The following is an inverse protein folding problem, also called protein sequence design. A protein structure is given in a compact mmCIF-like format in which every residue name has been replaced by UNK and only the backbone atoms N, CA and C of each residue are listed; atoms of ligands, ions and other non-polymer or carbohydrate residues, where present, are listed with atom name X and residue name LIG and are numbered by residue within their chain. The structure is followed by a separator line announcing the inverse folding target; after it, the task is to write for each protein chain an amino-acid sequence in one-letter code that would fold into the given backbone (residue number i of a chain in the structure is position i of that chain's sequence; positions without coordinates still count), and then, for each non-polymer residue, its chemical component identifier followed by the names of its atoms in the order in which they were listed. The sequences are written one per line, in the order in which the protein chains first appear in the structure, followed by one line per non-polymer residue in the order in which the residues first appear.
data_IF_802405528377
#
_entry.id   IF_802405528377
#
_cell.length_a   1.000
_cell.length_b   1.000
_cell.length_c   1.000
_cell.angle_alpha   90.00
_cell.angle_beta   90.00
_cell.angle_gamma   90.00
#
_symmetry.space_group_name_H-M   'P 1'
#
loop_
_entity.id
_entity.type
_entity.pdbx_description
1 polymer ?
#
# COMPACT_ATOMS: atom_id res chain seq x y z
N UNK A 1 26.52 26.07 14.38
CA UNK A 1 25.88 25.15 15.18
C UNK A 1 26.01 23.70 14.40
N UNK A 2 26.67 22.73 14.27
CA UNK A 2 26.43 21.61 13.07
C UNK A 2 25.05 20.87 13.20
N UNK A 3 24.36 20.58 12.39
CA UNK A 3 23.18 19.61 12.81
C UNK A 3 23.44 18.29 12.49
N UNK A 4 24.37 17.85 13.61
CA UNK A 4 25.40 16.83 13.30
C UNK A 4 24.74 15.17 13.13
N UNK A 5 23.29 15.20 13.03
CA UNK A 5 22.66 13.63 13.23
C UNK A 5 21.65 13.65 12.59
N UNK A 6 20.95 12.91 12.01
CA UNK A 6 19.97 12.19 11.80
C UNK A 6 19.12 11.39 13.26
N UNK A 7 20.45 11.15 13.71
CA UNK A 7 20.26 10.42 14.80
C UNK A 7 19.72 11.30 16.11
N UNK A 8 20.24 12.22 16.49
CA UNK A 8 19.55 13.84 17.17
C UNK A 8 18.13 14.36 17.01
N UNK A 9 17.85 14.18 15.24
CA UNK A 9 16.06 14.11 15.59
C UNK A 9 15.17 12.67 15.69
N UNK A 10 15.54 11.68 15.44
CA UNK A 10 15.38 11.41 16.17
C UNK A 10 15.35 10.87 17.83
N UNK A 11 16.31 11.31 18.32
CA UNK A 11 16.36 11.11 19.89
C UNK A 11 16.11 12.70 20.50
N UNK A 12 15.43 12.95 19.67
CA UNK A 12 14.94 14.72 20.21
C UNK A 12 14.22 14.77 21.47
N UNK A 13 14.42 13.93 22.57
CA UNK A 13 13.97 14.04 23.74
C UNK A 13 12.48 13.59 24.18
N UNK A 14 12.23 12.65 23.30
CA UNK A 14 10.95 11.87 23.52
C UNK A 14 10.34 12.12 22.28
N UNK A 15 9.75 13.18 22.04
CA UNK A 15 8.94 13.45 20.46
C UNK A 15 9.42 12.78 19.16
N UNK A 16 10.41 12.32 18.56
CA UNK A 16 10.60 11.42 17.77
C UNK A 16 9.60 10.14 17.50
N UNK A 17 9.69 9.42 18.87
CA UNK A 17 8.75 8.27 18.48
C UNK A 17 7.77 8.40 18.27
N UNK A 18 6.77 9.90 18.38
CA UNK A 18 5.66 10.19 18.02
C UNK A 18 5.32 10.48 16.45
N UNK A 19 6.65 11.19 16.15
CA UNK A 19 6.27 11.79 14.59
C UNK A 19 6.34 10.18 13.74
N UNK A 20 7.27 9.68 14.28
CA UNK A 20 7.52 8.26 13.27
C UNK A 20 6.39 7.17 13.73
N UNK A 21 6.16 7.35 14.88
CA UNK A 21 4.89 6.43 14.82
C UNK A 21 3.86 6.59 14.10
N UNK A 22 2.82 7.33 13.96
CA UNK A 22 2.42 8.60 13.73
C UNK A 22 2.47 8.26 11.68
N UNK A 23 3.86 8.15 11.63
CA UNK A 23 4.18 7.75 10.20
C UNK A 23 3.94 6.92 9.59
N UNK A 24 4.52 5.72 10.44
CA UNK A 24 4.34 4.42 10.15
C UNK A 24 3.09 3.72 10.51
N UNK A 25 1.99 4.35 11.12
CA UNK A 25 0.64 3.90 11.27
C UNK A 25 0.06 4.44 9.96
N UNK A 26 0.15 5.73 9.12
CA UNK A 26 -0.19 6.14 8.03
C UNK A 26 0.45 4.89 7.29
N UNK A 27 1.40 4.79 6.96
CA UNK A 27 1.80 3.83 5.74
C UNK A 27 1.64 2.63 6.36
N UNK A 28 1.33 1.89 7.46
CA UNK A 28 0.57 0.79 7.87
C UNK A 28 -1.39 0.55 6.83
N UNK A 29 -2.07 1.87 6.71
CA UNK A 29 -2.86 2.12 6.75
C UNK A 29 -3.00 2.25 5.04
N UNK A 30 -1.86 2.80 3.99
CA UNK A 30 -2.01 2.72 3.09
C UNK A 30 -1.45 1.36 2.42
N UNK A 31 -0.43 0.93 3.28
CA UNK A 31 -0.18 -0.53 2.67
C UNK A 31 -1.42 -1.86 2.62
N UNK A 32 -2.44 -1.24 3.65
CA UNK A 32 -3.85 -2.35 3.84
C UNK A 32 -4.38 -1.73 2.53
N UNK A 33 -5.23 -0.28 2.39
CA UNK A 33 -5.74 -0.42 1.05
C UNK A 33 -5.45 -0.70 -0.11
N UNK A 34 -3.66 -0.60 -0.50
CA UNK A 34 -3.60 -1.52 -1.49
C UNK A 34 -3.45 -2.34 -1.19
N UNK A 35 -3.36 -3.51 -0.16
CA UNK A 35 -3.31 -4.70 -0.30
C UNK A 35 -4.90 -5.58 -0.51
N UNK A 36 -5.95 -4.91 0.50
CA UNK A 36 -7.43 -4.68 0.04
C UNK A 36 -7.73 -4.77 -1.95
N UNK A 37 -7.47 -3.61 -2.29
CA UNK A 37 -7.72 -3.29 -3.51
C UNK A 37 -7.09 -4.41 -4.63
N UNK A 38 -5.74 -4.52 -4.17
CA UNK A 38 -4.89 -5.91 -4.91
C UNK A 38 -5.99 -7.19 -4.98
N UNK A 39 -6.08 -7.34 -3.77
CA UNK A 39 -7.02 -8.45 -3.11
C UNK A 39 -8.16 -8.64 -4.16
N UNK A 40 -8.97 -7.44 -4.74
CA UNK A 40 -10.25 -6.97 -5.44
C UNK A 40 -9.96 -7.65 -6.71
N UNK A 41 -8.51 -7.11 -7.43
CA UNK A 41 -7.83 -6.95 -8.53
C UNK A 41 -8.15 -8.15 -9.25
N UNK A 42 -7.63 -9.05 -7.89
CA UNK A 42 -7.33 -10.50 -8.68
C UNK A 42 -8.37 -11.50 -8.82
N UNK A 43 -9.66 -10.76 -8.32
CA UNK A 43 -11.44 -11.27 -8.81
C UNK A 43 -11.58 -10.75 -9.41
N UNK A 44 -11.53 -9.34 -9.95
CA UNK A 44 -12.01 -8.51 -11.63
C UNK A 44 -11.14 -9.45 -12.82
N UNK A 45 -9.86 -9.74 -12.26
CA UNK A 45 -9.25 -10.54 -13.62
C UNK A 45 -9.11 -12.35 -14.14
N UNK A 46 -10.13 -12.58 -13.17
CA UNK A 46 -10.57 -14.09 -13.17
C UNK A 46 -11.94 -13.65 -13.80
N UNK A 47 -12.83 -12.90 -14.12
CA UNK A 47 -13.94 -12.88 -14.75
C UNK A 47 -13.82 -11.87 -16.27
N UNK A 48 -12.96 -11.33 -16.17
CA UNK A 48 -12.65 -10.81 -17.74
C UNK A 48 -11.65 -11.57 -18.30
N UNK A 49 -11.24 -12.91 -18.26
CA UNK A 49 -10.63 -14.13 -18.90
C UNK A 49 -11.98 -14.67 -19.32
N UNK A 50 -12.31 -15.29 -18.47
CA UNK A 50 -13.92 -15.91 -19.00
C UNK A 50 -14.59 -15.13 -20.27
N UNK A 51 -15.02 -13.80 -20.35
CA UNK A 51 -15.91 -13.02 -21.09
C UNK A 51 -15.34 -12.81 -22.00
N UNK A 52 -14.18 -12.83 -22.45
CA UNK A 52 -13.56 -12.96 -24.06
C UNK A 52 -13.59 -14.36 -24.63
N UNK A 53 -14.03 -15.35 -23.75
CA UNK A 53 -14.15 -17.03 -24.21
C UNK A 53 -15.23 -17.58 -24.65
N UNK A 54 -16.27 -16.80 -24.03
CA UNK A 54 -17.53 -16.88 -24.40
C UNK A 54 -18.17 -16.03 -25.52
N UNK A 55 -17.38 -15.10 -25.98
CA UNK A 55 -17.74 -14.21 -27.06
C UNK A 55 -17.57 -14.83 -28.10
N UNK A 56 -16.04 -15.37 -28.46
CA UNK A 56 -15.03 -15.90 -28.90
C UNK A 56 -16.05 -17.52 -29.61
N UNK A 57 -16.94 -17.95 -28.58
CA UNK A 57 -17.20 -19.68 -28.93
C UNK A 57 -19.34 -19.56 -29.03
N UNK A 58 -19.30 -18.26 -29.52
CA UNK A 58 -20.85 -17.62 -29.65
C UNK A 58 -20.72 -17.05 -31.21
N UNK A 59 -19.47 -17.35 -31.69
CA UNK A 59 -19.30 -17.01 -33.78
C UNK A 59 -18.78 -18.77 -34.29
N UNK A 60 -19.52 -19.64 -34.29
CA UNK A 60 -19.29 -20.92 -34.65
C UNK A 60 -20.91 -21.77 -34.88
#
# INVERSE_FOLDING_TARGET
MKWESLSDFFAMGGYGLYVWGSYLVAMICIIGEVVLIRGRKRTLYKHLGQKRRSILRGEK
#
